data_IF_251597254810
#
_entry.id   IF_251597254810
#
_cell.length_a   1.000
_cell.length_b   1.000
_cell.length_c   1.000
_cell.angle_alpha   90.00
_cell.angle_beta   90.00
_cell.angle_gamma   90.00
#
_symmetry.space_group_name_H-M   'P 1'
#
loop_
_entity.id
_entity.type
_entity.pdbx_description
1 polymer ?
#
# COMPACT_ATOMS: atom_id res chain seq x y z
N UNK A 1 6.09 -16.83 -12.76
CA UNK A 1 6.18 -15.43 -12.10
C UNK A 1 5.49 -15.04 -10.99
N UNK A 2 6.65 -14.55 -10.00
CA UNK A 2 6.25 -14.53 -8.64
C UNK A 2 5.80 -13.26 -8.37
N UNK A 3 3.91 -13.08 -8.36
CA UNK A 3 3.71 -11.54 -7.89
C UNK A 3 3.47 -11.69 -6.63
N UNK A 4 4.57 -11.21 -6.24
CA UNK A 4 4.90 -10.52 -4.61
C UNK A 4 4.20 -9.38 -3.97
N UNK A 5 3.69 -9.47 -3.21
CA UNK A 5 2.52 -8.11 -2.35
C UNK A 5 3.13 -7.91 -1.36
N UNK A 6 3.42 -7.03 -0.67
CA UNK A 6 3.25 -7.19 0.28
C UNK A 6 2.70 -5.45 1.14
N UNK A 7 1.51 -6.03 2.23
CA UNK A 7 0.80 -5.12 2.57
C UNK A 7 1.89 -3.85 3.57
N UNK A 8 1.66 -3.04 3.37
CA UNK A 8 2.20 -1.42 4.22
C UNK A 8 1.23 -0.99 5.71
N UNK A 9 1.90 -1.02 7.09
CA UNK A 9 0.69 -1.10 7.70
C UNK A 9 1.61 0.72 8.57
N UNK A 10 0.42 1.78 8.78
CA UNK A 10 0.95 2.56 10.10
C UNK A 10 -0.05 2.31 10.96
N UNK A 11 0.60 1.55 12.05
CA UNK A 11 0.13 1.63 13.46
C UNK A 11 -0.65 0.12 12.94
N UNK A 12 -1.65 0.38 12.96
CA UNK A 12 -2.74 -1.04 12.94
C UNK A 12 -3.49 -0.69 11.66
N UNK A 13 -3.36 0.58 11.11
CA UNK A 13 -3.96 1.06 9.66
C UNK A 13 -2.97 0.69 8.54
N UNK A 14 -3.85 -0.13 7.12
CA UNK A 14 -3.03 -0.74 6.07
C UNK A 14 -3.12 0.79 5.34
N UNK A 15 -2.18 1.42 5.00
CA UNK A 15 -1.42 2.50 4.38
C UNK A 15 -1.47 2.06 2.91
N UNK A 16 -0.80 1.25 2.52
CA UNK A 16 0.01 0.83 1.03
C UNK A 16 0.14 -0.57 0.73
N UNK A 17 -0.41 -0.53 -0.51
CA UNK A 17 0.31 -1.96 -0.69
C UNK A 17 1.69 -2.10 -1.56
N UNK A 18 3.09 -2.72 -1.22
CA UNK A 18 3.52 -2.61 -2.37
C UNK A 18 3.08 -4.11 -3.33
N UNK A 19 3.76 -3.96 -4.88
CA UNK A 19 3.29 -4.94 -5.61
C UNK A 19 4.78 -5.22 -6.68
N UNK A 20 4.97 -6.11 -6.39
CA UNK A 20 6.51 -6.76 -7.58
C UNK A 20 5.39 -7.40 -9.11
N UNK A 21 6.14 -5.78 -10.31
CA UNK A 21 6.07 -6.17 -11.38
C UNK A 21 7.21 -6.60 -11.64
N UNK A 22 7.77 -7.53 -12.16
CA UNK A 22 8.88 -8.06 -12.76
C UNK A 22 10.36 -7.46 -12.68
N UNK A 23 10.00 -7.04 -10.83
CA UNK A 23 11.57 -7.14 -10.34
C UNK A 23 11.29 -5.08 -9.91
N UNK A 24 10.30 -5.14 -10.32
CA UNK A 24 10.07 -3.36 -10.16
C UNK A 24 8.88 -3.04 -9.11
N UNK A 25 8.90 -2.40 -7.74
CA UNK A 25 7.90 -2.55 -6.95
C UNK A 25 7.19 -1.06 -7.59
N UNK A 26 5.88 -1.34 -6.97
CA UNK A 26 5.34 -0.23 -7.38
C UNK A 26 4.78 0.31 -5.91
N UNK A 27 3.95 1.28 -5.57
CA UNK A 27 3.16 1.98 -4.66
C UNK A 27 2.10 2.32 -4.88
N UNK A 28 0.78 1.93 -4.24
CA UNK A 28 -0.74 1.66 -4.31
C UNK A 28 -1.12 2.04 -2.83
N UNK A 29 -1.41 3.14 -2.28
CA UNK A 29 -2.06 3.63 -1.44
C UNK A 29 -3.56 3.45 -1.52
N UNK A 30 -3.68 2.88 0.06
CA UNK A 30 -4.92 2.71 0.62
C UNK A 30 -5.69 3.83 0.32
N UNK A 31 -7.02 3.67 -0.07
CA UNK A 31 -7.89 4.59 -0.12
C UNK A 31 -8.65 5.35 1.02
N UNK A 32 -8.33 4.05 2.32
CA UNK A 32 -9.17 4.52 3.57
C UNK A 32 -7.94 5.27 4.02
N UNK A 33 -6.94 4.80 4.17
CA UNK A 33 -5.56 5.90 4.40
C UNK A 33 -5.86 7.11 3.85
N UNK A 34 -5.90 7.04 2.71
CA UNK A 34 -5.90 8.38 2.11
C UNK A 34 -7.16 9.78 2.65
N UNK A 35 -8.20 8.98 2.75
CA UNK A 35 -9.40 10.08 2.97
C UNK A 35 -9.16 10.16 5.17
N UNK A 36 -8.60 8.85 5.81
CA UNK A 36 -8.12 9.79 7.17
C UNK A 36 -7.26 10.37 7.33
N UNK A 37 -6.51 10.75 6.21
CA UNK A 37 -5.50 12.09 6.27
C UNK A 37 -6.62 13.44 6.06
N UNK A 38 -7.36 13.11 5.27
CA UNK A 38 -7.72 14.23 4.94
C UNK A 38 -9.46 14.77 5.67
N UNK A 39 -9.80 13.91 6.60
CA UNK A 39 -10.32 14.40 7.70
C UNK A 39 -9.74 15.51 8.49
N UNK A 40 -9.35 16.62 7.99
CA UNK A 40 -9.07 18.04 8.89
C UNK A 40 -10.25 18.39 9.22
#
# INVERSE_FOLDING_TARGET
MNNRSLDVYAGKQLMDQLQDSNGFWSFKYDQDWLNSVNEV
#
